data_IF_842985182234
#
_entry.id   IF_842985182234
#
_cell.length_a   1.000
_cell.length_b   1.000
_cell.length_c   1.000
_cell.angle_alpha   90.00
_cell.angle_beta   90.00
_cell.angle_gamma   90.00
#
_symmetry.space_group_name_H-M   'P 1'
#
loop_
_entity.id
_entity.type
_entity.pdbx_description
1 polymer ?
#
# COMPACT_ATOMS: atom_id res chain seq x y z
N UNK A 1 7.20 25.96 5.77
CA UNK A 1 6.00 26.19 4.73
C UNK A 1 4.62 26.68 4.95
N UNK A 2 3.36 26.66 4.56
CA UNK A 2 2.53 26.84 5.05
C UNK A 2 1.52 25.97 4.64
N UNK A 3 0.86 24.65 4.69
CA UNK A 3 -0.08 23.69 3.88
C UNK A 3 -1.20 24.27 3.58
N UNK A 4 -1.71 23.96 2.58
CA UNK A 4 -3.22 24.43 2.34
C UNK A 4 -4.49 23.45 2.39
N UNK A 5 -5.37 23.72 3.22
CA UNK A 5 -6.17 22.67 3.00
C UNK A 5 -6.99 22.51 1.90
N UNK A 6 -7.17 21.34 1.98
CA UNK A 6 -7.96 20.36 0.32
C UNK A 6 -9.27 21.10 0.29
N UNK A 7 -9.47 21.52 -1.26
CA UNK A 7 -10.55 21.83 -1.71
C UNK A 7 -11.75 20.88 -1.66
N UNK A 8 -12.77 21.15 -1.11
CA UNK A 8 -14.02 20.10 -1.35
C UNK A 8 -15.49 20.42 -2.03
N UNK A 9 -15.90 19.96 -2.27
CA UNK A 9 -17.46 20.79 -2.32
C UNK A 9 -18.46 21.08 -1.27
N UNK A 10 -19.36 21.95 -1.62
CA UNK A 10 -19.66 22.57 -0.07
C UNK A 10 -20.89 22.04 0.31
N UNK A 11 -20.48 21.25 1.87
CA UNK A 11 -21.07 20.42 2.87
C UNK A 11 -20.52 19.04 2.71
N UNK A 12 -19.33 19.03 1.84
CA UNK A 12 -18.27 17.91 2.13
C UNK A 12 -16.74 17.94 2.79
N UNK A 13 -16.58 17.31 3.30
CA UNK A 13 -15.43 17.42 3.90
C UNK A 13 -14.58 16.20 3.19
N UNK A 14 -13.26 16.93 2.93
CA UNK A 14 -12.28 16.08 2.01
C UNK A 14 -11.91 14.83 3.23
N UNK A 15 -11.68 13.78 2.71
CA UNK A 15 -10.67 12.41 2.97
C UNK A 15 -9.89 12.18 2.12
N UNK A 16 -9.08 11.65 2.27
CA UNK A 16 -7.48 11.11 1.24
C UNK A 16 -7.87 9.34 2.21
N UNK A 17 -7.65 8.57 1.48
CA UNK A 17 -7.13 7.20 2.14
C UNK A 17 -5.95 7.32 2.67
N UNK A 18 -5.82 6.09 3.39
CA UNK A 18 -4.69 6.05 4.12
C UNK A 18 -4.36 4.17 3.63
N UNK A 19 -3.08 3.69 3.65
CA UNK A 19 -2.48 2.30 3.71
C UNK A 19 -2.73 1.84 4.99
N UNK A 20 -2.77 1.08 5.47
CA UNK A 20 -2.01 0.05 6.34
C UNK A 20 -0.80 -1.10 5.52
N UNK A 21 0.43 -0.87 6.25
CA UNK A 21 1.64 -2.03 5.54
C UNK A 21 0.97 -3.08 6.53
N UNK A 22 1.08 -4.27 5.75
CA UNK A 22 0.83 -5.02 6.51
C UNK A 22 2.16 -5.95 5.73
N UNK A 23 2.44 -7.09 6.60
CA UNK A 23 3.72 -8.31 5.90
C UNK A 23 3.01 -8.90 5.19
N UNK A 24 3.27 -9.02 4.03
CA UNK A 24 3.06 -9.70 2.68
C UNK A 24 3.95 -11.25 3.21
N UNK A 25 3.41 -12.02 2.49
CA UNK A 25 4.31 -13.73 2.42
C UNK A 25 5.04 -13.89 0.80
N UNK A 26 6.44 -12.60 1.44
CA UNK A 26 6.92 -12.89 -0.26
C UNK A 26 8.27 -13.71 -0.43
N UNK A 27 8.52 -14.69 0.32
CA UNK A 27 9.78 -15.44 0.42
C UNK A 27 9.30 -16.87 0.94
N UNK A 28 9.81 -18.02 0.02
CA UNK A 28 9.39 -19.43 0.31
C UNK A 28 10.20 -20.16 0.27
N UNK A 29 10.78 -20.68 1.39
CA UNK A 29 11.52 -21.84 1.20
C UNK A 29 10.57 -23.45 0.89
N UNK A 30 10.81 -24.21 -0.24
CA UNK A 30 10.14 -24.87 -0.87
C UNK A 30 10.57 -26.27 -0.41
N UNK A 31 9.71 -27.50 -0.61
CA UNK A 31 9.90 -28.70 -0.64
C UNK A 31 11.19 -29.53 -2.00
N UNK A 32 12.18 -28.01 -2.62
CA UNK A 32 12.62 -28.68 -3.62
C UNK A 32 14.28 -28.26 -2.74
N UNK A 33 14.29 -27.74 -1.54
CA UNK A 33 15.71 -27.68 -0.68
C UNK A 33 15.79 -28.94 0.08
N UNK A 34 17.20 -29.64 -0.23
CA UNK A 34 17.12 -30.73 0.53
C UNK A 34 17.12 -30.92 1.81
N UNK A 35 16.94 -31.63 2.55
CA UNK A 35 16.45 -31.26 4.15
C UNK A 35 17.87 -31.07 5.00
N UNK A 36 19.11 -31.54 4.74
CA UNK A 36 20.48 -31.14 4.81
C UNK A 36 20.87 -29.72 4.57
N UNK A 37 20.18 -29.11 3.76
CA UNK A 37 20.49 -27.63 3.70
C UNK A 37 19.02 -26.78 3.99
N UNK A 38 18.34 -27.24 4.63
CA UNK A 38 17.48 -26.20 4.91
C UNK A 38 17.94 -25.47 6.25
N UNK A 39 18.85 -25.85 7.15
CA UNK A 39 19.45 -24.57 7.92
C UNK A 39 19.95 -23.33 7.72
N UNK A 40 20.81 -23.62 6.29
CA UNK A 40 21.64 -22.79 5.49
C UNK A 40 20.98 -22.34 4.73
N UNK A 41 19.81 -22.32 4.61
CA UNK A 41 18.73 -21.78 3.48
C UNK A 41 18.11 -20.86 4.42
N UNK A 42 17.43 -21.01 5.86
CA UNK A 42 16.93 -20.19 6.72
C UNK A 42 17.93 -19.57 7.09
N UNK A 43 19.18 -19.61 7.46
CA UNK A 43 20.55 -18.63 7.58
C UNK A 43 20.57 -17.42 6.59
N UNK A 44 20.28 -18.25 5.36
CA UNK A 44 20.50 -16.85 4.13
C UNK A 44 19.48 -16.19 3.97
N UNK A 45 18.06 -16.66 4.18
CA UNK A 45 17.06 -15.65 4.45
C UNK A 45 16.81 -14.77 5.46
N UNK A 46 17.12 -15.75 6.39
CA UNK A 46 17.39 -14.24 8.11
C UNK A 46 18.87 -13.01 7.46
N UNK A 47 19.27 -13.78 6.81
CA UNK A 47 21.00 -12.82 6.32
C UNK A 47 20.04 -11.66 5.51
N UNK A 48 19.31 -12.01 4.31
CA UNK A 48 18.68 -10.89 3.36
C UNK A 48 18.33 -10.12 3.98
N UNK A 49 17.39 -10.00 5.40
CA UNK A 49 16.93 -8.99 6.27
C UNK A 49 17.51 -8.26 6.79
N UNK A 50 18.90 -8.24 7.37
CA UNK A 50 19.85 -7.00 7.26
C UNK A 50 19.70 -6.31 6.96
N UNK A 51 20.15 -5.12 7.49
CA UNK A 51 20.01 -3.70 7.21
C UNK A 51 21.50 -3.37 6.41
N UNK A 52 22.46 -4.01 6.10
CA UNK A 52 23.76 -3.82 4.90
C UNK A 52 22.80 -4.69 3.75
N UNK A 53 22.03 -5.69 3.53
CA UNK A 53 21.81 -6.40 2.35
C UNK A 53 20.41 -5.60 1.61
N UNK A 54 19.63 -5.04 2.97
CA UNK A 54 18.81 -3.92 2.40
C UNK A 54 19.12 -2.54 1.69
N UNK A 55 19.75 -2.19 2.25
CA UNK A 55 20.66 -1.36 1.57
C UNK A 55 22.18 -1.45 0.37
N UNK A 56 21.91 -2.40 0.37
CA UNK A 56 23.29 -2.80 -0.71
C UNK A 56 22.24 -3.26 -2.03
N UNK A 57 21.12 -4.29 -1.54
CA UNK A 57 19.83 -4.59 -2.76
C UNK A 57 19.15 -3.42 -2.89
N UNK A 58 18.91 -2.01 -2.42
CA UNK A 58 18.05 -0.99 -2.50
C UNK A 58 19.12 -0.11 -3.41
N UNK A 59 20.11 0.24 -3.05
CA UNK A 59 21.26 1.17 -3.20
C UNK A 59 22.52 0.86 -3.81
N UNK A 60 23.22 -0.71 -3.75
CA UNK A 60 23.78 -1.06 -4.44
C UNK A 60 25.00 -1.45 -3.22
N UNK A 61 26.47 -1.44 -3.75
CA UNK A 61 27.54 -1.87 -3.10
C UNK A 61 27.67 -0.39 -2.17
N UNK A 62 28.05 -0.18 -0.63
CA UNK A 62 28.70 0.36 0.40
C UNK A 62 29.66 1.85 -0.52
N UNK A 63 29.18 2.66 -0.22
CA UNK A 63 30.77 3.59 -0.40
C UNK A 63 30.26 4.22 -1.79
N UNK A 64 29.40 3.54 -2.83
CA UNK A 64 28.77 4.07 -4.26
C UNK A 64 27.58 5.29 -3.98
N UNK A 65 26.72 4.87 -3.31
CA UNK A 65 26.01 6.54 -3.59
C UNK A 65 25.14 6.27 -2.06
N UNK A 66 25.91 5.56 -1.26
CA UNK A 66 25.26 5.49 0.83
C UNK A 66 26.55 5.11 1.03
N UNK A 67 26.17 4.97 2.69
CA UNK A 67 27.37 4.74 3.72
C UNK A 67 26.51 4.69 5.42
N UNK A 68 27.24 4.35 5.75
CA UNK A 68 26.46 4.03 7.20
C UNK A 68 27.20 5.69 7.97
N UNK A 69 26.35 6.13 8.65
CA UNK A 69 27.38 7.55 9.31
C UNK A 69 27.43 6.75 10.82
N UNK A 70 28.56 8.02 11.61
CA UNK A 70 28.36 7.72 12.74
C UNK A 70 27.57 7.09 14.15
N UNK A 71 25.84 7.71 13.49
CA UNK A 71 25.08 7.15 14.17
C UNK A 71 24.63 5.91 13.81
N UNK A 72 25.28 5.32 12.80
CA UNK A 72 25.29 3.92 12.73
C UNK A 72 23.45 3.94 11.28
N UNK A 73 23.23 5.20 10.88
CA UNK A 73 22.23 4.91 9.84
C UNK A 73 22.85 5.14 8.69
N UNK A 74 22.09 4.40 8.00
CA UNK A 74 22.50 4.72 5.99
C UNK A 74 21.81 6.34 5.75
N UNK A 75 23.03 6.46 5.13
CA UNK A 75 22.90 8.14 4.43
C UNK A 75 23.60 7.88 3.21
N UNK A 76 22.15 8.85 2.57
CA UNK A 76 22.69 8.84 0.57
C UNK A 76 23.80 10.07 0.64
N UNK A 77 24.56 10.21 -0.36
CA UNK A 77 25.16 11.31 -0.98
C UNK A 77 24.18 12.25 -2.02
N UNK A 78 24.69 13.70 -1.44
CA UNK A 78 23.81 14.66 -2.16
C UNK A 78 23.49 14.72 -3.54
N UNK A 79 23.92 13.42 -3.98
CA UNK A 79 23.45 13.29 -5.51
C UNK A 79 22.23 12.62 -5.64
N UNK A 80 21.69 12.25 -4.16
CA UNK A 80 20.70 11.29 -4.08
C UNK A 80 20.42 10.16 -4.85
N UNK A 81 19.66 9.46 -4.61
CA UNK A 81 19.22 7.88 -5.53
C UNK A 81 18.98 7.91 -6.88
N UNK A 82 19.22 9.05 -7.50
CA UNK A 82 19.44 8.71 -9.12
C UNK A 82 20.07 8.03 -10.16
N UNK A 83 21.44 7.56 -8.99
CA UNK A 83 21.97 6.61 -9.56
C UNK A 83 22.02 5.51 -9.47
N UNK A 84 21.10 4.89 -8.91
CA UNK A 84 20.82 3.69 -8.50
C UNK A 84 20.56 2.28 -9.17
N UNK A 85 20.06 2.51 -10.54
CA UNK A 85 19.84 2.00 -11.37
C UNK A 85 21.17 1.55 -11.93
N UNK A 86 22.45 1.50 -11.84
CA UNK A 86 23.91 1.53 -12.20
C UNK A 86 24.35 0.51 -11.34
N UNK A 87 24.03 0.20 -9.91
CA UNK A 87 24.65 -0.49 -9.29
C UNK A 87 23.71 -1.52 -8.24
N UNK A 88 22.06 -1.51 -8.79
CA UNK A 88 21.63 -2.02 -7.75
C UNK A 88 19.82 -2.34 -8.39
N UNK A 89 18.87 -2.86 -7.83
CA UNK A 89 17.35 -3.05 -8.66
C UNK A 89 16.73 -2.22 -7.91
N UNK A 90 17.05 -1.00 -7.59
CA UNK A 90 16.60 0.36 -6.69
C UNK A 90 15.21 -0.70 -6.26
N UNK A 91 13.96 -0.06 -6.02
CA UNK A 91 12.60 -0.04 -5.16
C UNK A 91 12.62 -1.98 -5.64
N UNK A 92 12.98 -2.48 -6.40
CA UNK A 92 12.54 -4.04 -6.69
C UNK A 92 14.12 -4.67 -5.54
N UNK A 93 14.37 -4.35 -4.73
CA UNK A 93 14.98 -4.94 -3.84
C UNK A 93 14.57 -6.58 -3.11
N UNK A 94 15.41 -6.69 -2.50
CA UNK A 94 14.96 -8.22 -2.16
C UNK A 94 13.65 -8.29 -0.60
N UNK A 95 13.54 -6.94 -0.35
CA UNK A 95 13.22 -6.68 0.74
C UNK A 95 13.13 -5.07 1.24
N UNK A 96 12.02 -4.40 1.73
CA UNK A 96 11.80 -3.24 2.02
C UNK A 96 11.19 -3.36 3.62
N UNK A 97 12.07 -2.53 4.79
CA UNK A 97 11.90 -2.05 5.91
C UNK A 97 10.41 -1.25 6.27
N UNK A 98 9.54 -1.79 7.38
CA UNK A 98 8.47 -1.03 8.00
C UNK A 98 9.24 0.39 8.05
N UNK A 99 7.82 1.01 7.57
CA UNK A 99 8.32 2.45 7.60
C UNK A 99 8.75 2.71 8.88
N UNK A 100 8.61 2.60 10.21
CA UNK A 100 8.74 2.88 11.16
C UNK A 100 10.36 2.96 11.29
N UNK A 101 11.00 1.18 11.13
CA UNK A 101 12.16 0.76 11.40
C UNK A 101 13.21 1.71 10.39
N UNK A 102 12.57 1.82 9.21
CA UNK A 102 13.45 2.93 8.09
C UNK A 102 13.75 3.93 8.55
N UNK A 103 12.49 4.42 8.98
CA UNK A 103 12.95 5.87 9.70
C UNK A 103 14.29 6.07 11.14
N UNK A 104 14.36 4.69 11.73
CA UNK A 104 15.08 4.26 12.84
C UNK A 104 16.63 4.51 12.63
N UNK A 105 16.95 3.74 11.30
CA UNK A 105 17.83 2.90 10.25
C UNK A 105 18.30 3.94 9.04
N UNK A 106 17.33 5.01 8.79
CA UNK A 106 17.87 5.79 7.50
C UNK A 106 18.05 7.58 7.84
N UNK A 107 19.29 7.86 7.22
CA UNK A 107 18.50 9.47 7.26
C UNK A 107 17.60 10.00 6.23
N UNK A 108 16.37 10.69 6.74
CA UNK A 108 15.75 11.03 5.53
C UNK A 108 15.93 12.33 4.80
N UNK A 109 16.28 12.47 3.50
CA UNK A 109 16.42 13.27 2.54
C UNK A 109 15.34 14.39 3.33
N UNK A 110 15.94 16.00 2.69
CA UNK A 110 14.90 16.42 2.90
C UNK A 110 13.82 16.82 2.01
N UNK A 111 13.83 16.56 1.29
CA UNK A 111 12.29 15.63 0.13
C UNK A 111 11.12 15.11 0.88
N UNK A 112 11.65 13.90 1.83
CA UNK A 112 11.10 13.05 2.39
C UNK A 112 10.64 13.65 3.41
N UNK A 113 11.54 14.87 4.28
CA UNK A 113 11.17 15.10 5.47
C UNK A 113 10.08 16.33 5.40
N UNK A 114 9.89 16.89 4.03
CA UNK A 114 8.95 17.99 3.81
C UNK A 114 7.43 16.92 3.62
N UNK A 115 7.65 15.92 3.29
CA UNK A 115 6.47 14.97 3.15
C UNK A 115 5.72 14.29 4.08
N UNK A 116 7.12 14.03 5.11
CA UNK A 116 6.32 13.89 6.40
C UNK A 116 5.52 14.46 7.05
N UNK A 117 6.13 16.01 6.99
CA UNK A 117 5.33 17.04 8.08
C UNK A 117 4.25 17.39 6.87
N UNK A 118 3.90 17.22 5.89
CA UNK A 118 2.49 17.60 4.88
C UNK A 118 1.34 16.58 5.66
N UNK A 119 1.88 15.29 5.51
CA UNK A 119 1.22 14.20 5.97
C UNK A 119 0.79 14.45 7.73
N UNK A 120 1.82 14.44 8.41
CA UNK A 120 1.45 14.76 9.77
C UNK A 120 0.61 16.11 9.66
N UNK A 121 0.55 17.24 8.93
CA UNK A 121 -0.73 18.21 8.74
C UNK A 121 -2.17 17.39 8.51
N UNK A 122 -2.14 16.80 7.49
CA UNK A 122 -3.14 16.21 6.46
C UNK A 122 -3.61 15.01 7.96
N UNK A 123 -2.70 14.26 8.68
CA UNK A 123 -3.69 13.43 10.06
C UNK A 123 -4.35 14.25 11.44
N UNK A 124 -3.82 15.88 11.54
CA UNK A 124 -3.84 16.36 12.76
C UNK A 124 -5.56 17.20 12.46
N UNK A 125 -5.18 17.70 11.05
CA UNK A 125 -6.34 18.37 10.49
C UNK A 125 -7.87 17.06 10.00
N UNK A 126 -7.68 15.50 10.26
CA UNK A 126 -8.63 14.73 10.49
C UNK A 126 -8.67 14.76 8.71
N UNK A 127 -8.08 15.46 8.14
CA UNK A 127 -8.06 14.58 5.93
C UNK A 127 -7.99 13.12 5.94
N UNK A 128 -7.36 12.15 6.76
CA UNK A 128 -7.19 10.67 6.23
C UNK A 128 -8.28 10.37 6.85
N UNK A 129 -8.41 9.43 6.02
CA UNK A 129 -9.67 8.75 6.75
C UNK A 129 -9.21 7.44 8.03
N UNK A 130 -9.99 7.46 8.61
CA UNK A 130 -9.97 6.56 10.10
C UNK A 130 -9.39 5.13 9.77
N UNK A 131 -10.13 4.35 9.35
CA UNK A 131 -9.68 3.20 8.99
C UNK A 131 -9.41 2.91 7.08
N UNK A 132 -8.10 2.61 7.07
CA UNK A 132 -7.89 2.10 5.93
C UNK A 132 -8.61 1.47 4.99
N UNK A 133 -8.98 1.37 3.25
CA UNK A 133 -10.05 0.52 2.83
C UNK A 133 -8.92 -0.99 2.46
N UNK A 134 -8.14 -0.54 2.56
CA UNK A 134 -7.06 -1.80 2.33
C UNK A 134 -7.14 -2.71 3.43
N UNK A 135 -7.44 -2.57 4.90
CA UNK A 135 -7.64 -3.71 5.40
C UNK A 135 -8.46 -4.63 4.77
N UNK A 136 -9.14 -4.34 3.80
CA UNK A 136 -10.51 -5.56 3.62
C UNK A 136 -9.83 -6.25 2.71
N UNK A 137 -8.23 -6.03 1.97
CA UNK A 137 -7.84 -6.77 1.28
C UNK A 137 -6.69 -7.21 1.76
N UNK A 138 -5.60 -6.89 2.82
CA UNK A 138 -4.71 -7.29 3.68
C UNK A 138 -4.69 -7.62 5.34
N UNK A 139 -6.11 -7.52 5.44
CA UNK A 139 -5.63 -7.77 6.58
C UNK A 139 -7.14 -9.16 7.58
N UNK A 140 -8.15 -8.63 6.17
CA UNK A 140 -9.44 -9.19 6.53
C UNK A 140 -9.12 -10.98 5.85
N UNK A 141 -9.95 -12.40 6.43
CA UNK A 141 -9.10 -13.18 5.61
C UNK A 141 -11.18 -14.07 5.18
N UNK A 142 -11.27 -13.81 3.73
CA UNK A 142 -12.33 -14.45 2.94
C UNK A 142 -12.29 -16.24 2.98
N UNK A 143 -13.17 -17.26 3.12
CA UNK A 143 -12.94 -18.54 2.80
C UNK A 143 -13.14 -18.02 1.55
N UNK A 144 -13.06 -19.90 0.64
CA UNK A 144 -12.80 -19.46 -0.08
C UNK A 144 -14.05 -19.57 -1.56
N UNK A 145 -14.42 -19.79 -0.57
CA UNK A 145 -16.07 -19.55 -1.77
C UNK A 145 -16.72 -18.38 -1.28
N UNK A 146 -16.58 -17.55 -0.24
CA UNK A 146 -16.94 -16.47 -0.14
C UNK A 146 -15.79 -15.15 -1.30
N UNK A 147 -14.73 -15.62 -1.33
CA UNK A 147 -13.62 -14.74 -1.95
C UNK A 147 -14.42 -14.89 -3.93
N UNK A 148 -14.51 -16.44 -4.03
CA UNK A 148 -15.22 -16.44 -5.25
C UNK A 148 -16.52 -15.75 -5.34
N UNK A 149 -17.15 -16.19 -4.57
CA UNK A 149 -18.69 -15.46 -4.83
C UNK A 149 -18.23 -13.55 -4.86
N UNK A 150 -17.52 -13.20 -4.22
CA UNK A 150 -17.14 -11.48 -4.32
C UNK A 150 -16.61 -11.31 -5.63
N UNK A 151 -15.76 -12.27 -5.74
CA UNK A 151 -15.39 -12.20 -7.28
C UNK A 151 -16.29 -11.95 -8.24
N UNK A 152 -17.21 -13.03 -8.76
CA UNK A 152 -17.90 -12.80 -9.79
C UNK A 152 -18.96 -11.44 -9.78
N UNK A 153 -19.73 -11.22 -8.30
CA UNK A 153 -20.15 -9.70 -8.23
C UNK A 153 -19.38 -8.77 -8.57
N UNK A 154 -17.80 -8.77 -8.29
CA UNK A 154 -17.63 -7.58 -8.25
C UNK A 154 -17.07 -7.00 -10.17
N UNK A 155 -16.51 -8.21 -11.07
CA UNK A 155 -16.38 -8.17 -12.32
C UNK A 155 -18.08 -7.78 -12.92
N UNK A 156 -19.00 -7.92 -12.56
CA UNK A 156 -19.98 -7.39 -13.07
C UNK A 156 -20.18 -5.74 -12.36
N UNK A 157 -20.29 -5.63 -11.40
CA UNK A 157 -20.19 -4.35 -11.13
C UNK A 157 -19.09 -2.93 -11.39
N UNK A 158 -17.83 -3.70 -11.74
CA UNK A 158 -16.76 -2.92 -12.29
C UNK A 158 -17.77 -2.70 -13.75
N UNK A 159 -18.08 -3.33 -14.59
CA UNK A 159 -18.42 -3.65 -15.71
C UNK A 159 -19.75 -2.00 -15.93
N UNK A 160 -20.66 -2.00 -15.25
CA UNK A 160 -21.88 -1.33 -14.88
C UNK A 160 -21.20 0.41 -14.48
N UNK A 161 -20.42 0.31 -13.54
CA UNK A 161 -19.96 1.01 -13.27
C UNK A 161 -18.95 2.82 -14.10
N UNK A 162 -18.04 1.50 -14.77
CA UNK A 162 -17.02 2.13 -16.43
C UNK A 162 -18.07 2.50 -17.23
N UNK A 163 -18.97 1.83 -17.52
CA UNK A 163 -19.71 1.98 -18.92
C UNK A 163 -20.52 3.50 -18.20
N UNK A 164 -21.18 3.90 -17.16
CA UNK A 164 -22.23 4.61 -16.41
C UNK A 164 -21.54 5.88 -16.39
N UNK A 165 -20.31 5.78 -15.60
CA UNK A 165 -18.75 7.10 -15.24
C UNK A 165 -18.59 7.32 -16.78
N UNK A 166 -18.02 6.82 -17.66
CA UNK A 166 -17.88 6.93 -18.68
C UNK A 166 -18.93 7.94 -19.76
N UNK A 167 -19.86 7.56 -19.85
CA UNK A 167 -21.33 8.20 -20.33
C UNK A 167 -21.54 9.45 -19.54
N UNK A 168 -21.57 9.45 -18.30
CA UNK A 168 -22.04 11.15 -17.31
C UNK A 168 -20.39 11.68 -17.74
N UNK A 169 -19.49 11.31 -18.06
CA UNK A 169 -18.21 12.33 -18.49
C UNK A 169 -18.23 12.68 -19.81
N UNK A 170 -18.68 11.90 -20.99
CA UNK A 170 -18.92 11.71 -21.97
C UNK A 170 -20.04 12.98 -22.18
N UNK A 171 -21.49 13.10 -21.31
CA UNK A 171 -22.78 13.86 -21.83
C UNK A 171 -23.35 14.26 -21.13
N UNK A 172 -22.24 14.58 -19.74
CA UNK A 172 -22.86 15.06 -18.47
C UNK A 172 -23.30 14.75 -17.14
N UNK A 173 -23.89 14.87 -16.15
CA UNK A 173 -24.58 13.99 -15.34
C UNK A 173 -25.92 14.58 -15.12
N UNK A 174 -26.77 13.76 -14.64
CA UNK A 174 -28.27 13.60 -14.84
C UNK A 174 -29.11 13.05 -13.69
N UNK A 175 -29.49 13.16 -12.64
CA UNK A 175 -30.11 12.82 -11.88
C UNK A 175 -30.92 11.20 -12.20
N UNK A 176 -31.06 11.09 -13.30
CA UNK A 176 -31.82 9.66 -14.33
C UNK A 176 -30.86 9.10 -14.43
N UNK A 177 -29.44 9.89 -15.03
CA UNK A 177 -29.06 8.71 -15.13
C UNK A 177 -28.26 7.96 -13.85
N UNK A 178 -27.64 9.02 -12.73
CA UNK A 178 -27.31 8.37 -11.23
C UNK A 178 -28.29 7.39 -11.10
N UNK A 179 -29.26 7.70 -10.86
CA UNK A 179 -30.20 6.55 -10.37
C UNK A 179 -30.10 5.59 -11.23
N UNK A 180 -30.07 5.78 -12.31
CA UNK A 180 -30.10 4.32 -13.39
C UNK A 180 -28.93 3.78 -12.78
N UNK A 181 -27.62 3.79 -12.59
CA UNK A 181 -26.38 3.19 -12.23
C UNK A 181 -26.45 2.62 -10.86
N UNK A 182 -27.30 3.03 -9.57
CA UNK A 182 -27.31 3.01 -8.70
C UNK A 182 -28.53 1.76 -8.44
N UNK A 183 -29.46 2.14 -9.20
CA UNK A 183 -30.26 0.72 -9.60
C UNK A 183 -29.76 -0.60 -9.95
N UNK A 184 -28.55 -0.32 -11.04
CA UNK A 184 -28.20 -1.50 -11.87
C UNK A 184 -27.34 -1.91 -10.87
N UNK A 185 -26.36 -1.12 -10.03
CA UNK A 185 -25.11 -1.75 -9.27
C UNK A 185 -26.19 -2.65 -7.99
N UNK A 186 -26.77 -2.32 -7.80
CA UNK A 186 -27.71 -2.92 -6.38
C UNK A 186 -28.68 -4.46 -7.21
N UNK A 187 -28.72 -4.24 -8.37
CA UNK A 187 -29.83 -5.13 -9.19
C UNK A 187 -28.03 -6.58 -9.52
N UNK A 188 -27.18 -5.48 -9.92
CA UNK A 188 -25.98 -7.04 -9.94
C UNK A 188 -25.18 -7.19 -8.79
N UNK A 189 -25.57 -7.12 -7.59
CA UNK A 189 -25.47 -7.70 -6.00
C UNK A 189 -24.76 -6.72 -5.59
N UNK A 190 -24.47 -5.49 -5.54
CA UNK A 190 -23.56 -4.55 -4.55
C UNK A 190 -24.05 -4.54 -3.51
N UNK A 191 -25.23 -4.83 -2.43
CA UNK A 191 -25.96 -5.15 -1.36
C UNK A 191 -24.94 -6.31 -1.02
N UNK A 192 -24.89 -7.70 -1.54
CA UNK A 192 -24.06 -8.68 -1.54
C UNK A 192 -22.48 -8.38 -0.97
N UNK A 193 -21.87 -7.74 -2.15
CA UNK A 193 -20.38 -7.40 -1.84
C UNK A 193 -20.11 -6.78 -0.94
N UNK A 194 -20.78 -5.61 -0.42
CA UNK A 194 -20.76 -4.70 0.98
C UNK A 194 -20.99 -5.86 1.92
N UNK A 195 -21.79 -6.59 2.30
CA UNK A 195 -22.01 -7.31 3.57
C UNK A 195 -21.01 -8.66 3.80
N UNK A 196 -20.19 -9.08 2.40
CA UNK A 196 -19.39 -10.34 2.42
C UNK A 196 -17.88 -9.33 3.35
N UNK A 197 -18.11 -7.78 3.14
CA UNK A 197 -16.58 -7.31 3.30
C UNK A 197 -17.02 -6.71 4.93
N UNK A 198 -18.11 -6.28 5.18
CA UNK A 198 -18.67 -6.08 6.39
C UNK A 198 -18.70 -6.85 7.34
N UNK A 199 -19.05 -8.27 7.23
CA UNK A 199 -19.01 -9.39 7.75
C UNK A 199 -17.58 -10.07 8.12
N UNK A 200 -16.89 -10.10 7.23
CA UNK A 200 -15.26 -10.12 7.51
C UNK A 200 -14.97 -8.95 8.29
N UNK A 201 -15.11 -7.88 7.92
CA UNK A 201 -14.24 -6.85 8.89
C UNK A 201 -15.04 -6.74 10.71
N UNK A 202 -16.31 -7.13 10.40
CA UNK A 202 -16.40 -7.20 11.86
C UNK A 202 -15.71 -8.44 12.79
N UNK A 203 -15.79 -9.43 12.20
CA UNK A 203 -14.83 -10.63 12.62
C UNK A 203 -13.43 -10.45 13.09
N UNK A 204 -12.79 -9.83 12.09
CA UNK A 204 -11.36 -9.32 12.20
C UNK A 204 -11.52 -8.41 13.09
N UNK A 205 -12.33 -7.51 13.65
CA UNK A 205 -11.97 -5.93 14.84
C UNK A 205 -12.79 -7.08 16.18
N UNK A 206 -13.10 -8.26 16.24
CA UNK A 206 -13.61 -9.49 17.28
C UNK A 206 -12.45 -10.29 17.78
N UNK A 207 -11.49 -10.19 16.91
CA UNK A 207 -10.53 -10.66 17.48
C UNK A 207 -9.52 -9.85 18.33
#
# INVERSE_FOLDING_TARGET
MRWLPPISAEGCKFQCSTGIGAASEEGYLTIAIPEDKLEIAAKWFDYLMCDQCMYETFYGPEGKIWSWNADGKCEIGPAGDQGVMEYSLGVNGAYYLPAFYYNETFVQPDYRVERIEYMAYYKENGYLEKNPSNILSNAVSLTPDLAAEKTQIFANLETIYDQAVADMIMHGVTDAAWDNMINSLKAAGADRYVEIYQNAYDEYLAK
#
